data_IF_111849299881
#
_entry.id   IF_111849299881
#
_cell.length_a   1.000
_cell.length_b   1.000
_cell.length_c   1.000
_cell.angle_alpha   90.00
_cell.angle_beta   90.00
_cell.angle_gamma   90.00
#
_symmetry.space_group_name_H-M   'P 1'
#
loop_
_entity.id
_entity.type
_entity.pdbx_description
1 polymer ?
#
# COMPACT_ATOMS: atom_id res chain seq x y z
N UNK A 1 -10.55 21.16 -0.73
CA UNK A 1 -11.93 20.48 -1.20
C UNK A 1 -11.57 19.62 0.49
N UNK A 2 -12.73 19.47 0.76
CA UNK A 2 -13.11 18.30 1.86
C UNK A 2 -13.33 16.95 1.75
N UNK A 3 -11.88 16.09 2.08
CA UNK A 3 -11.92 14.54 1.63
C UNK A 3 -12.20 14.12 3.21
N UNK A 4 -12.86 12.94 3.44
CA UNK A 4 -13.11 12.09 4.07
C UNK A 4 -11.72 11.04 4.37
N UNK A 5 -10.99 11.24 5.10
CA UNK A 5 -10.03 10.93 5.56
C UNK A 5 -9.45 10.97 7.00
N UNK A 6 -8.74 10.02 7.64
CA UNK A 6 -8.19 10.72 8.92
C UNK A 6 -7.57 11.79 9.32
N UNK A 7 -7.67 12.78 10.32
CA UNK A 7 -7.15 13.69 10.21
C UNK A 7 -5.54 14.17 10.40
N UNK A 8 -4.75 13.27 10.60
CA UNK A 8 -3.39 13.37 10.64
C UNK A 8 -2.69 13.36 9.20
N UNK A 9 -3.72 12.73 8.61
CA UNK A 9 -3.35 12.94 7.15
C UNK A 9 -4.28 13.78 6.62
N UNK A 10 -4.91 14.44 6.93
CA UNK A 10 -6.04 15.28 5.95
C UNK A 10 -4.96 16.58 6.70
N UNK A 11 -4.79 17.07 7.87
CA UNK A 11 -4.12 18.17 8.02
C UNK A 11 -2.50 18.36 6.62
N UNK A 12 -1.77 17.23 6.41
CA UNK A 12 -0.40 17.24 6.02
C UNK A 12 -1.43 17.21 4.48
N UNK A 13 -2.17 16.57 3.80
CA UNK A 13 -2.36 16.32 2.66
C UNK A 13 -3.59 18.01 1.82
N UNK A 14 -3.78 18.33 3.06
CA UNK A 14 -4.69 19.70 2.08
C UNK A 14 -4.23 20.20 1.54
N UNK A 15 -2.65 20.74 1.28
CA UNK A 15 -2.02 21.65 -0.09
C UNK A 15 -2.37 20.63 -1.47
N UNK A 16 -2.22 19.33 -1.24
CA UNK A 16 -2.74 18.45 -2.69
C UNK A 16 -4.27 18.61 -2.97
N UNK A 17 -4.63 18.53 -2.08
CA UNK A 17 -6.58 17.95 -2.21
C UNK A 17 -7.12 19.69 -2.84
N UNK A 18 -6.41 20.95 -2.60
CA UNK A 18 -6.80 21.98 -3.11
C UNK A 18 -5.89 22.43 -4.93
N UNK A 19 -5.22 21.24 -4.79
CA UNK A 19 -4.51 21.68 -6.53
C UNK A 19 -5.64 21.01 -7.53
N UNK A 20 -5.37 21.73 -8.82
CA UNK A 20 -6.44 21.02 -9.66
C UNK A 20 -6.13 19.77 -10.34
N UNK A 21 -5.03 19.15 -10.71
CA UNK A 21 -5.12 18.31 -10.60
C UNK A 21 -5.92 17.11 -9.79
N UNK A 22 -6.13 17.34 -8.44
CA UNK A 22 -7.20 16.40 -7.92
C UNK A 22 -7.79 16.45 -7.63
N UNK A 23 -8.59 18.19 -8.18
CA UNK A 23 -10.09 18.52 -8.35
C UNK A 23 -10.34 17.36 -9.83
N UNK A 24 -9.35 17.42 -10.69
CA UNK A 24 -9.54 16.88 -11.99
C UNK A 24 -10.08 15.28 -12.14
N UNK A 25 -9.05 14.78 -10.65
CA UNK A 25 -8.96 13.26 -10.53
C UNK A 25 -10.47 12.95 -9.77
N UNK A 26 -10.83 13.69 -8.87
CA UNK A 26 -12.27 13.24 -8.43
C UNK A 26 -13.26 13.85 -9.35
N UNK A 27 -13.30 14.79 -10.23
CA UNK A 27 -14.28 14.75 -10.92
C UNK A 27 -14.29 13.08 -11.89
N UNK A 28 -13.30 13.05 -12.43
CA UNK A 28 -13.30 11.72 -13.03
C UNK A 28 -13.44 10.44 -11.88
N UNK A 29 -13.09 10.14 -10.73
CA UNK A 29 -13.41 8.99 -10.28
C UNK A 29 -15.40 9.12 -9.74
N UNK A 30 -15.77 10.21 -9.83
CA UNK A 30 -16.99 10.43 -9.43
C UNK A 30 -17.90 10.05 -10.63
N UNK A 31 -17.62 10.46 -11.66
CA UNK A 31 -18.24 10.23 -13.00
C UNK A 31 -17.69 8.09 -12.98
N UNK A 32 -16.87 7.77 -12.84
CA UNK A 32 -16.84 6.30 -13.09
C UNK A 32 -17.56 5.10 -11.82
N UNK A 33 -17.54 5.63 -10.92
CA UNK A 33 -18.31 5.24 -10.14
C UNK A 33 -19.75 5.44 -10.33
N UNK A 34 -20.37 6.68 -10.95
CA UNK A 34 -21.93 6.87 -11.53
C UNK A 34 -22.07 6.11 -13.07
N UNK A 35 -21.06 5.56 -13.46
CA UNK A 35 -21.24 4.78 -14.89
C UNK A 35 -21.09 3.57 -14.64
N UNK A 36 -20.74 3.11 -13.66
CA UNK A 36 -20.08 1.38 -13.42
C UNK A 36 -19.59 0.56 -11.94
N UNK A 37 -19.70 -0.43 -12.07
CA UNK A 37 -18.69 -0.44 -10.63
C UNK A 37 -16.97 -0.20 -11.40
N UNK A 38 -17.17 0.65 -9.57
CA UNK A 38 -15.70 0.46 -9.73
C UNK A 38 -15.06 0.43 -8.44
N UNK A 39 -13.31 -0.11 -7.90
CA UNK A 39 -13.33 -0.73 -6.82
C UNK A 39 -11.95 0.01 -6.16
N UNK A 40 -12.10 0.19 -4.64
CA UNK A 40 -12.46 -0.16 -3.84
C UNK A 40 -13.86 0.24 -3.70
N UNK A 41 -15.06 -0.37 -2.72
CA UNK A 41 -16.21 0.91 -2.87
C UNK A 41 -15.89 2.25 -1.97
N UNK A 42 -16.57 3.23 -2.65
CA UNK A 42 -15.50 4.71 -2.34
C UNK A 42 -15.55 5.02 -0.74
N UNK A 43 -16.14 4.38 -0.25
CA UNK A 43 -16.35 4.59 1.31
C UNK A 43 -14.44 3.74 2.23
N UNK A 44 -14.31 2.71 1.01
CA UNK A 44 -12.98 2.23 1.42
C UNK A 44 -11.32 3.23 0.28
N UNK A 45 -11.62 4.46 -0.37
CA UNK A 45 -10.82 4.53 -0.83
C UNK A 45 -9.76 4.80 -0.14
N UNK A 46 -9.66 5.27 0.97
CA UNK A 46 -8.70 6.06 1.78
C UNK A 46 -8.01 5.30 3.35
N UNK A 47 -8.76 4.08 2.95
CA UNK A 47 -8.70 2.84 3.79
C UNK A 47 -7.43 2.78 4.51
N UNK A 48 -6.57 2.54 3.68
CA UNK A 48 -4.80 2.60 4.15
C UNK A 48 -4.66 3.57 4.84
N UNK A 49 -5.02 5.15 4.79
CA UNK A 49 -5.04 5.93 5.31
C UNK A 49 -5.86 6.29 6.88
N UNK A 50 -6.84 5.27 7.35
CA UNK A 50 -7.81 5.88 7.72
C UNK A 50 -7.64 4.66 9.01
N UNK A 51 -7.31 3.45 8.57
CA UNK A 51 -6.47 2.36 9.25
C UNK A 51 -4.94 2.17 10.33
N UNK A 52 -3.95 3.57 9.55
CA UNK A 52 -2.81 3.31 9.51
C UNK A 52 -2.66 5.47 9.36
N UNK A 53 -2.55 5.54 11.01
CA UNK A 53 -2.27 7.32 11.16
C UNK A 53 -1.23 7.70 10.91
N UNK A 54 -0.86 8.73 10.23
CA UNK A 54 0.55 9.40 9.58
C UNK A 54 1.76 9.00 11.06
N UNK A 55 1.38 9.36 12.02
CA UNK A 55 2.50 9.28 13.24
C UNK A 55 2.68 8.05 13.61
N UNK A 56 1.81 6.98 13.26
CA UNK A 56 1.70 5.89 13.67
C UNK A 56 2.62 4.66 12.44
N UNK A 57 2.50 5.66 11.18
CA UNK A 57 2.93 4.99 9.99
C UNK A 57 4.95 4.44 10.68
N UNK A 58 4.82 2.64 10.37
CA UNK A 58 6.16 2.75 10.73
C UNK A 58 6.79 1.44 9.06
N UNK A 59 5.67 1.39 8.24
CA UNK A 59 6.51 0.66 7.29
C UNK A 59 5.32 0.88 6.26
N UNK A 60 5.72 1.01 5.01
CA UNK A 60 4.97 1.59 3.98
C UNK A 60 5.36 0.28 3.22
N UNK A 61 4.37 -0.47 2.03
CA UNK A 61 4.21 -1.08 1.73
C UNK A 61 3.51 -0.42 0.28
N UNK A 62 4.32 -0.43 -0.99
CA UNK A 62 3.50 0.25 -2.20
C UNK A 62 2.71 -1.08 -3.32
N UNK A 63 2.01 -1.24 -3.26
CA UNK A 63 1.09 -1.84 -4.62
C UNK A 63 0.94 -1.09 -5.95
N UNK A 64 0.35 -1.44 -6.87
CA UNK A 64 0.32 -0.74 -8.09
C UNK A 64 -1.26 -0.50 -8.17
N UNK A 65 -2.72 -1.08 -8.33
CA UNK A 65 -3.76 -0.84 -8.18
C UNK A 65 -4.29 -1.93 -7.53
N UNK A 66 -5.71 -1.50 -7.26
CA UNK A 66 -6.93 -2.33 -6.12
C UNK A 66 -6.86 -3.16 -7.12
N UNK A 67 -7.25 -4.52 -6.60
CA UNK A 67 -7.71 -6.09 -7.10
C UNK A 67 -9.27 -5.32 -8.29
N UNK A 68 -9.24 -6.05 -9.37
CA UNK A 68 -10.72 -5.29 -10.02
C UNK A 68 -11.87 -6.76 -10.08
N UNK A 69 -11.58 -7.27 -9.66
CA UNK A 69 -12.94 -8.26 -9.61
C UNK A 69 -13.76 -8.33 -7.57
N UNK A 70 -14.85 -8.28 -8.41
CA UNK A 70 -16.31 -8.11 -6.89
C UNK A 70 -15.61 -8.80 -5.86
N UNK A 71 -15.91 -7.99 -4.72
CA UNK A 71 -15.90 -8.29 -3.17
C UNK A 71 -14.73 -8.71 -2.77
N UNK A 72 -12.94 -8.27 -3.69
CA UNK A 72 -11.89 -8.68 -3.31
C UNK A 72 -11.02 -6.93 -2.80
N UNK A 73 -11.29 -5.95 -3.55
CA UNK A 73 -10.59 -4.73 -2.51
C UNK A 73 -11.44 -4.49 -1.83
N UNK A 74 -10.25 -3.95 -0.55
CA UNK A 74 -10.81 -3.32 0.55
C UNK A 74 -9.98 -2.39 0.61
N UNK A 75 -9.36 -1.55 0.04
CA UNK A 75 -8.60 -0.06 -0.20
C UNK A 75 -7.30 -0.33 0.79
N UNK A 76 -6.44 -1.75 0.39
CA UNK A 76 -5.56 -1.68 0.96
C UNK A 76 -4.51 -2.72 0.37
N UNK A 77 -3.31 -2.03 -0.28
CA UNK A 77 -3.03 -3.48 -1.34
C UNK A 77 -2.48 -4.87 -1.08
N UNK A 78 -2.25 -5.74 -1.62
CA UNK A 78 -2.63 -6.73 -1.37
C UNK A 78 -3.77 -7.75 -0.54
N UNK A 79 -4.20 -6.79 -0.27
CA UNK A 79 -5.03 -7.24 0.75
C UNK A 79 -6.55 -7.43 0.33
N UNK A 80 -7.15 -8.52 0.92
CA UNK A 80 -8.76 -9.23 0.64
C UNK A 80 -9.27 -9.39 1.25
N UNK A 81 -10.87 -9.07 1.19
CA UNK A 81 -11.85 -9.01 2.11
C UNK A 81 -11.92 -10.58 2.89
N UNK A 82 -12.51 -10.70 3.72
CA UNK A 82 -12.97 -12.02 4.40
C UNK A 82 -13.24 -13.11 3.84
N UNK A 83 -13.15 -14.35 3.61
CA UNK A 83 -13.87 -15.29 3.21
C UNK A 83 -13.33 -15.34 1.27
N UNK A 84 -12.40 -14.67 1.27
CA UNK A 84 -12.03 -14.13 -0.19
C UNK A 84 -11.15 -15.22 -0.36
N UNK A 85 -10.25 -15.80 -1.44
CA UNK A 85 -9.56 -16.83 -1.94
C UNK A 85 -8.48 -15.79 -1.60
N UNK A 86 -6.98 -16.31 -1.71
CA UNK A 86 -6.17 -15.57 -1.67
C UNK A 86 -5.71 -15.36 -2.93
N UNK A 87 -5.26 -14.32 -3.47
CA UNK A 87 -4.62 -13.90 -4.56
C UNK A 87 -3.05 -14.42 -4.77
N UNK A 88 -2.62 -15.04 -6.06
CA UNK A 88 -1.66 -15.56 -6.06
C UNK A 88 -0.09 -14.56 -5.56
N UNK A 89 -0.21 -13.18 -6.26
CA UNK A 89 0.77 -12.74 -4.99
C UNK A 89 0.72 -13.03 -3.30
N UNK A 90 -0.32 -12.62 -2.58
CA UNK A 90 -0.28 -12.56 -1.41
C UNK A 90 -0.33 -14.09 -0.73
N UNK A 91 -0.32 -15.25 -1.62
CA UNK A 91 -0.16 -16.55 -1.18
C UNK A 91 1.27 -16.63 -1.33
N UNK A 92 1.98 -16.18 -2.30
CA UNK A 92 3.55 -16.31 -2.48
C UNK A 92 4.05 -15.14 -0.99
N UNK A 93 3.31 -13.97 -0.42
CA UNK A 93 3.52 -13.11 0.34
C UNK A 93 3.87 -14.14 1.88
N UNK A 94 2.62 -14.73 2.01
CA UNK A 94 2.64 -15.67 3.07
C UNK A 94 3.58 -16.64 3.28
N UNK A 95 3.72 -17.52 1.91
CA UNK A 95 4.94 -18.52 1.50
C UNK A 95 6.31 -18.17 2.10
N UNK A 96 6.78 -16.60 2.18
CA UNK A 96 7.54 -15.95 2.36
C UNK A 96 8.29 -15.52 3.68
N UNK A 97 6.93 -15.21 4.73
CA UNK A 97 6.85 -15.03 5.73
C UNK A 97 6.49 -15.81 6.50
N UNK A 98 6.54 -17.35 6.59
CA UNK A 98 6.62 -18.76 6.90
C UNK A 98 8.33 -19.16 6.56
N UNK A 99 8.81 -19.06 5.56
CA UNK A 99 9.94 -19.18 5.53
C UNK A 99 11.08 -18.72 5.99
N UNK A 100 11.13 -17.14 6.25
CA UNK A 100 11.88 -16.18 6.85
C UNK A 100 11.61 -15.81 8.30
N UNK A 101 10.31 -16.31 8.71
CA UNK A 101 9.91 -15.87 10.60
C UNK A 101 9.37 -16.71 11.08
N UNK A 102 9.24 -18.24 10.35
CA UNK A 102 7.76 -19.47 10.98
C UNK A 102 6.78 -19.07 10.94
N UNK A 103 6.25 -17.58 10.62
CA UNK A 103 4.60 -17.66 11.12
C UNK A 103 3.97 -18.45 10.44
N UNK A 104 2.66 -18.78 10.48
CA UNK A 104 2.26 -19.85 10.10
C UNK A 104 1.37 -19.42 9.21
N UNK A 105 0.84 -19.27 7.95
CA UNK A 105 -0.16 -18.83 6.86
C UNK A 105 -1.52 -18.94 7.83
N UNK A 106 -2.01 -17.42 8.06
CA UNK A 106 -3.31 -17.45 8.30
C UNK A 106 -4.61 -18.07 7.39
N UNK A 107 -5.88 -17.94 7.94
CA UNK A 107 -7.00 -18.26 7.45
C UNK A 107 -7.60 -16.97 6.53
N UNK A 108 -7.09 -15.85 7.42
CA UNK A 108 -7.76 -14.58 6.53
C UNK A 108 -7.24 -14.21 5.16
N UNK A 109 -6.95 -13.62 4.23
CA UNK A 109 -6.38 -12.83 3.63
C UNK A 109 -6.59 -11.00 3.70
N UNK A 110 -7.09 -10.62 4.48
CA UNK A 110 -7.15 -9.62 5.02
C UNK A 110 -6.18 -9.06 6.39
N UNK A 111 -5.25 -8.14 5.50
CA UNK A 111 -3.83 -7.56 6.18
C UNK A 111 -4.78 -6.01 6.98
N UNK A 112 -5.91 -5.72 7.39
CA UNK A 112 -6.35 -4.86 8.26
C UNK A 112 -5.33 -4.67 9.28
N UNK A 113 -5.01 -6.31 10.17
CA UNK A 113 -4.57 -6.09 11.30
C UNK A 113 -2.63 -5.96 10.78
N UNK A 114 -2.25 -5.78 10.04
CA UNK A 114 -0.69 -5.17 9.70
C UNK A 114 -0.99 -2.98 9.57
N UNK A 115 -1.81 -2.94 8.74
CA UNK A 115 -1.95 -1.74 9.21
C UNK A 115 -2.66 -1.26 10.29
N UNK A 116 -2.89 -1.58 11.05
CA UNK A 116 -3.52 -1.06 12.80
C UNK A 116 -1.87 -1.27 13.36
N UNK A 117 -1.45 -2.12 12.75
CA UNK A 117 0.08 -2.06 13.81
C UNK A 117 1.13 -0.59 13.11
N UNK A 118 0.63 -0.34 12.17
CA UNK A 118 1.38 0.69 11.17
C UNK A 118 2.22 0.50 10.33
N UNK A 119 1.49 -0.48 9.03
CA UNK A 119 2.01 -0.62 7.51
C UNK A 119 0.70 0.69 7.03
N UNK A 120 1.56 0.90 6.25
CA UNK A 120 0.49 1.82 5.01
C UNK A 120 0.58 0.83 3.95
N UNK A 121 -0.03 0.61 3.62
CA UNK A 121 -0.51 -0.88 2.64
C UNK A 121 -1.18 0.22 1.33
N UNK A 122 -0.09 0.86 0.96
CA UNK A 122 -0.63 1.88 -0.23
C UNK A 122 -0.33 1.41 -1.48
N UNK A 123 -1.91 1.56 -2.61
CA UNK A 123 -1.33 1.36 -3.57
C UNK A 123 -1.36 2.69 -4.49
N UNK A 124 -0.52 2.66 -5.56
CA UNK A 124 0.26 4.03 -6.42
C UNK A 124 -1.31 4.61 -6.68
N UNK A 125 -2.59 3.90 -7.62
CA UNK A 125 -3.80 4.32 -8.07
C UNK A 125 -4.62 3.54 -6.86
N UNK A 126 -5.68 4.44 -6.20
CA UNK A 126 -6.13 4.06 -5.47
C UNK A 126 -7.63 3.28 -5.85
N UNK A 127 -8.10 3.36 -7.03
CA UNK A 127 -9.41 3.40 -7.75
C UNK A 127 -9.30 2.29 -9.11
N UNK A 128 -10.44 1.50 -9.48
CA UNK A 128 -10.16 0.56 -10.73
C UNK A 128 -11.59 0.40 -11.09
N UNK A 129 -11.99 0.19 -12.21
CA UNK A 129 -13.06 -0.57 -12.85
C UNK A 129 -13.01 -1.38 -12.99
N UNK A 130 -14.28 -2.24 -12.40
CA UNK A 130 -14.41 -3.44 -12.68
C UNK A 130 -13.93 -4.10 -13.86
N UNK A 131 -13.38 -5.41 -14.22
CA UNK A 131 -12.54 -6.35 -14.98
C UNK A 131 -11.37 -5.67 -15.49
N UNK A 132 -10.79 -4.30 -15.06
CA UNK A 132 -10.34 -4.00 -16.02
C UNK A 132 -8.77 -3.23 -15.35
N UNK A 133 -7.71 -3.72 -15.13
CA UNK A 133 -6.91 -3.89 -14.54
C UNK A 133 -5.94 -2.38 -14.77
N UNK A 134 -5.41 -1.93 -13.88
CA UNK A 134 -5.12 -0.50 -14.80
C UNK A 134 -6.05 0.87 -15.11
N UNK A 135 -6.83 0.59 -15.10
CA UNK A 135 -7.70 1.29 -15.75
C UNK A 135 -7.92 2.73 -15.72
N UNK A 136 -7.65 3.11 -14.13
CA UNK A 136 -7.61 4.50 -13.43
C UNK A 136 -5.94 5.18 -13.61
N UNK A 137 -5.03 4.15 -13.83
CA UNK A 137 -3.75 5.05 -14.46
C UNK A 137 -3.67 5.89 -14.82
N UNK A 138 -2.91 7.18 -14.56
CA UNK A 138 -2.57 8.29 -15.24
C UNK A 138 -3.53 9.02 -15.11
N UNK A 139 -4.49 9.03 -14.22
CA UNK A 139 -5.43 10.03 -14.25
C UNK A 139 -5.76 10.88 -12.89
N UNK A 140 -4.05 10.95 -12.20
CA UNK A 140 -3.74 11.53 -10.92
C UNK A 140 -3.48 11.34 -9.94
N UNK A 141 -3.86 9.95 -9.44
CA UNK A 141 -3.41 8.98 -8.55
C UNK A 141 -2.15 8.80 -8.32
N UNK A 142 -1.38 8.79 -8.95
CA UNK A 142 -0.01 8.55 -9.41
C UNK A 142 0.33 9.83 -8.26
N UNK A 143 0.23 10.74 -8.80
CA UNK A 143 1.26 11.98 -8.51
C UNK A 143 0.39 12.39 -7.10
N UNK A 144 -0.92 12.12 -6.67
CA UNK A 144 -1.02 12.15 -5.16
C UNK A 144 -0.42 11.33 -4.35
N UNK A 145 -0.09 9.88 -4.57
CA UNK A 145 0.56 9.00 -3.69
C UNK A 145 2.16 9.11 -3.69
N UNK A 146 2.58 9.96 -4.75
CA UNK A 146 3.88 10.64 -4.73
C UNK A 146 4.08 11.38 -3.94
N UNK A 147 3.09 12.24 -3.52
CA UNK A 147 3.05 13.26 -2.75
C UNK A 147 3.42 12.86 -0.85
N UNK A 148 2.00 11.80 -0.95
CA UNK A 148 2.06 10.96 0.21
C UNK A 148 3.49 10.11 0.92
N UNK A 149 3.75 9.83 -0.19
CA UNK A 149 5.52 8.92 -0.17
C UNK A 149 6.39 9.94 0.13
N UNK A 150 6.17 11.43 -0.51
CA UNK A 150 7.31 12.40 -0.11
C UNK A 150 7.20 12.83 1.38
N UNK A 151 5.90 12.94 1.73
CA UNK A 151 5.73 13.79 3.30
C UNK A 151 6.26 13.17 3.95
N UNK A 152 5.84 11.44 4.00
CA UNK A 152 6.25 10.65 4.53
C UNK A 152 7.78 10.87 5.09
N UNK A 153 8.88 10.66 3.82
CA UNK A 153 10.31 10.38 3.36
C UNK A 153 10.88 11.57 4.23
N UNK A 154 10.49 13.00 4.04
CA UNK A 154 10.75 14.21 4.22
C UNK A 154 10.40 14.53 6.25
N UNK A 155 9.22 14.21 6.12
CA UNK A 155 8.75 14.29 7.99
C UNK A 155 8.91 13.30 8.57
N UNK A 156 9.14 11.95 8.27
CA UNK A 156 9.26 11.30 9.15
C UNK A 156 10.85 10.51 9.34
N UNK A 157 11.20 9.64 10.16
CA UNK A 157 12.91 8.81 10.24
C UNK A 157 12.56 7.82 10.66
N UNK A 158 13.42 6.65 10.34
CA UNK A 158 13.71 5.27 10.43
C UNK A 158 12.28 4.48 10.28
N UNK A 159 11.66 4.90 9.39
CA UNK A 159 10.83 4.13 8.28
C UNK A 159 11.57 2.79 7.51
N UNK A 160 10.21 1.82 7.27
CA UNK A 160 11.01 1.17 6.30
C UNK A 160 9.80 0.96 4.99
N UNK A 161 10.81 1.07 3.54
CA UNK A 161 10.31 1.18 2.96
C UNK A 161 10.28 -0.38 2.00
N UNK A 162 9.02 -0.88 1.65
CA UNK A 162 9.30 -2.76 0.86
C UNK A 162 8.86 -2.08 -0.59
N UNK A 163 9.79 -2.45 -1.13
CA UNK A 163 9.44 -2.26 -2.59
C UNK A 163 10.05 -3.21 -3.51
N UNK A 164 8.52 -3.79 -4.13
CA UNK A 164 8.19 -5.03 -4.50
C UNK A 164 8.20 -4.91 -6.19
N UNK A 165 8.48 -5.28 -7.10
CA UNK A 165 8.55 -5.05 -8.01
C UNK A 165 9.32 -3.98 -8.85
N UNK A 166 9.79 -3.36 -10.09
CA UNK A 166 10.36 -2.62 -10.44
C UNK A 166 9.38 -1.39 -10.46
N UNK A 167 8.23 -1.31 -10.66
CA UNK A 167 7.57 -0.03 -10.47
C UNK A 167 7.41 0.39 -9.01
N UNK A 168 7.29 -0.31 -7.94
CA UNK A 168 7.42 -0.10 -6.45
C UNK A 168 8.63 0.57 -6.30
N UNK A 169 9.88 0.11 -6.72
CA UNK A 169 10.94 0.50 -7.23
C UNK A 169 10.93 2.10 -7.81
N UNK A 170 10.77 2.48 -8.54
CA UNK A 170 10.93 3.64 -9.51
C UNK A 170 10.06 4.90 -8.55
N UNK A 171 9.10 4.02 -8.11
CA UNK A 171 8.41 5.40 -7.11
C UNK A 171 8.77 5.82 -5.99
N UNK A 172 9.76 4.93 -5.47
CA UNK A 172 10.27 5.19 -4.04
C UNK A 172 11.94 5.49 -4.52
N UNK A 173 12.08 6.06 -5.80
CA UNK A 173 13.55 5.88 -5.94
C UNK A 173 14.35 7.39 -5.34
N UNK A 174 13.54 8.39 -4.88
CA UNK A 174 14.20 9.63 -4.43
C UNK A 174 14.31 9.22 -2.74
N UNK A 175 14.07 8.39 -2.25
CA UNK A 175 13.66 8.16 -0.97
C UNK A 175 15.35 8.62 -0.28
N UNK A 176 15.74 9.21 0.64
CA UNK A 176 17.13 8.62 1.63
C UNK A 176 17.51 7.64 2.48
N UNK A 177 18.33 6.81 1.20
CA UNK A 177 18.73 5.26 2.18
C UNK A 177 19.52 5.47 3.02
N UNK A 178 19.54 6.91 4.08
CA UNK A 178 20.68 7.32 5.35
C UNK A 178 19.46 7.67 6.28
N UNK A 179 18.30 7.82 5.91
CA UNK A 179 16.88 8.03 6.62
C UNK A 179 16.33 6.68 7.02
N UNK A 180 16.09 6.15 5.84
CA UNK A 180 14.98 5.04 6.06
C UNK A 180 15.75 4.24 5.42
N UNK A 181 15.28 2.58 5.74
CA UNK A 181 15.42 1.12 5.18
C UNK A 181 14.31 0.92 3.72
N UNK A 182 15.13 0.92 2.91
CA UNK A 182 14.76 0.47 1.78
C UNK A 182 15.30 -1.00 1.42
N UNK A 183 14.15 -1.66 1.26
CA UNK A 183 13.78 -3.08 0.92
C UNK A 183 13.57 -3.15 -0.39
N UNK A 184 14.32 -4.00 -1.40
CA UNK A 184 13.84 -3.86 -2.59
C UNK A 184 13.97 -5.52 -3.33
N UNK A 185 13.25 -6.35 -3.83
CA UNK A 185 12.86 -7.34 -4.62
C UNK A 185 12.09 -7.53 -5.72
N UNK A 186 12.42 -8.25 -6.58
CA UNK A 186 11.32 -9.14 -7.65
C UNK A 186 9.94 -8.85 -7.03
N UNK A 187 9.33 -8.82 -7.41
CA UNK A 187 7.62 -8.56 -7.59
C UNK A 187 6.99 -10.03 -6.99
N UNK A 188 6.28 -10.09 -5.59
CA UNK A 188 5.21 -11.45 -5.43
C UNK A 188 4.54 -12.21 -5.98
N UNK A 189 4.33 -11.51 -7.33
CA UNK A 189 3.77 -12.13 -8.24
C UNK A 189 4.58 -13.28 -8.92
N UNK A 190 3.58 -14.81 -9.21
CA UNK A 190 4.39 -16.34 -9.37
C UNK A 190 4.97 -15.87 -10.68
N UNK A 191 5.02 -14.60 -11.82
CA UNK A 191 5.21 -14.33 -13.02
C UNK A 191 7.57 -13.90 -12.62
N UNK A 192 7.33 -13.30 -11.59
CA UNK A 192 8.48 -13.03 -10.67
C UNK A 192 9.27 -13.39 -9.04
N UNK A 193 8.31 -14.30 -8.36
CA UNK A 193 8.80 -14.64 -7.15
C UNK A 193 9.59 -15.36 -6.59
N UNK A 194 10.16 -16.14 -8.00
CA UNK A 194 11.52 -17.22 -7.99
C UNK A 194 12.50 -16.84 -8.53
N UNK A 195 12.36 -15.38 -8.52
CA UNK A 195 13.73 -14.50 -8.98
C UNK A 195 14.11 -13.55 -8.06
N UNK A 196 13.95 -13.76 -6.71
CA UNK A 196 14.71 -12.87 -5.44
C UNK A 196 13.32 -12.71 -4.66
N UNK A 197 12.16 -12.94 -4.83
CA UNK A 197 11.18 -12.58 -3.80
C UNK A 197 11.43 -13.53 -2.55
N UNK A 198 11.35 -14.99 -2.95
CA UNK A 198 11.62 -15.53 -1.84
C UNK A 198 13.05 -15.66 -1.80
N UNK A 199 13.24 -15.94 -0.19
CA UNK A 199 14.33 -15.72 0.05
C UNK A 199 15.00 -13.95 0.43
N UNK A 200 13.97 -12.94 0.58
CA UNK A 200 14.56 -11.78 0.64
C UNK A 200 14.48 -11.67 1.90
N UNK A 201 13.84 -12.16 2.88
CA UNK A 201 13.87 -11.67 4.36
C UNK A 201 13.38 -10.47 4.42
N UNK A 202 12.44 -9.66 3.87
CA UNK A 202 12.07 -8.69 3.91
C UNK A 202 11.71 -8.50 6.04
N UNK A 203 10.36 -9.49 6.06
CA UNK A 203 9.78 -9.33 7.18
C UNK A 203 11.01 -9.45 8.55
N UNK A 204 12.13 -10.18 8.79
CA UNK A 204 12.94 -10.37 9.51
C UNK A 204 13.84 -8.86 9.35
N UNK A 205 13.85 -8.54 8.58
CA UNK A 205 14.54 -7.92 8.49
C UNK A 205 14.42 -6.36 8.70
N UNK A 206 12.82 -5.96 8.49
CA UNK A 206 12.32 -4.98 8.85
C UNK A 206 11.90 -5.03 10.48
N UNK A 207 11.78 -6.18 11.12
CA UNK A 207 11.33 -6.12 12.31
C UNK A 207 12.88 -6.15 13.23
N UNK A 208 14.18 -6.61 12.71
CA UNK A 208 15.29 -6.00 12.95
C UNK A 208 15.52 -4.28 13.08
N UNK A 209 15.14 -4.07 12.09
CA UNK A 209 15.60 -2.76 11.67
C UNK A 209 14.57 -1.77 12.80
N UNK A 210 13.35 -2.02 13.31
CA UNK A 210 12.48 -1.25 13.76
C UNK A 210 12.91 -1.57 15.27
N UNK A 211 13.19 -2.50 15.78
CA UNK A 211 13.86 -3.10 16.95
C UNK A 211 15.21 -1.79 17.12
N UNK A 212 16.34 -1.63 16.77
CA UNK A 212 17.03 -1.12 16.49
C UNK A 212 16.72 0.18 16.28
N UNK A 213 16.04 0.77 16.13
CA UNK A 213 15.12 2.07 16.21
C UNK A 213 14.27 2.40 17.40
N UNK A 214 13.97 1.30 18.41
CA UNK A 214 13.06 1.94 19.34
C UNK A 214 11.97 1.25 19.36
N UNK A 215 11.35 0.87 17.86
CA UNK A 215 9.83 0.87 17.43
C UNK A 215 9.62 -0.48 17.73
N UNK A 216 8.48 -0.88 17.98
CA UNK A 216 7.74 -2.20 17.88
C UNK A 216 7.98 -3.16 17.03
N UNK A 217 8.13 -3.90 16.73
CA UNK A 217 7.97 -4.70 15.53
C UNK A 217 6.83 -5.23 15.26
N UNK A 218 6.53 -5.59 13.94
CA UNK A 218 5.26 -6.36 13.28
C UNK A 218 5.35 -7.76 13.56
N UNK A 219 3.77 -8.21 14.10
CA UNK A 219 3.44 -9.51 13.88
C UNK A 219 3.01 -9.61 12.41
N UNK A 220 3.83 -10.19 12.35
CA UNK A 220 3.50 -10.76 10.51
C UNK A 220 2.23 -11.71 10.01
#
# INVERSE_FOLDING_TARGET
MNVQIEESWRQRLQPEFDKDYFRTLTDFVRSEYAHGPVYPPGRLIFNAFNLCPFDQVKVVLIGQDPYHEPGQAQGLCFSVNEGVPFPPSLVNIFKEIKNDIGTDVPTSGSLVRWAQQGILLLNATLTVRAHQAGSHQGRGWETFTDAVIRILADEREHLVFLLWGAYAQRKGNFIDPNRHLLLASPHPSPLSASRGFFGNKHFSRTNEYLRLHGKQPIVW
#
